data_IF_598680729692
#
_entry.id   IF_598680729692
#
_cell.length_a   1.000
_cell.length_b   1.000
_cell.length_c   1.000
_cell.angle_alpha   90.00
_cell.angle_beta   90.00
_cell.angle_gamma   90.00
#
_symmetry.space_group_name_H-M   'P 1'
#
loop_
_entity.id
_entity.type
_entity.pdbx_description
1 polymer ?
#
# COMPACT_ATOMS: atom_id res chain seq x y z
N UNK A 1 10.12 -1.98 13.93
CA UNK A 1 9.29 -1.08 14.92
C UNK A 1 9.83 -1.07 16.18
N UNK A 2 11.22 -0.64 16.65
CA UNK A 2 11.64 -0.51 18.28
C UNK A 2 11.14 0.39 18.52
N UNK A 3 10.82 1.54 19.32
CA UNK A 3 10.43 2.92 19.50
C UNK A 3 10.04 3.71 19.08
N UNK A 4 8.29 3.68 18.86
CA UNK A 4 7.73 4.56 18.27
C UNK A 4 7.21 5.39 19.97
N UNK A 5 6.56 4.81 21.08
CA UNK A 5 6.32 5.02 22.46
C UNK A 5 6.88 4.32 23.03
N UNK A 6 7.38 3.86 23.53
CA UNK A 6 7.50 2.70 24.87
C UNK A 6 6.50 2.75 26.30
N UNK A 7 6.35 3.72 26.54
CA UNK A 7 5.10 3.95 27.63
C UNK A 7 3.45 4.15 26.63
N UNK A 8 3.52 4.01 25.15
CA UNK A 8 1.90 3.69 25.26
C UNK A 8 1.91 2.01 24.83
N UNK A 9 2.90 1.46 25.26
CA UNK A 9 2.73 -0.12 24.70
C UNK A 9 1.70 -0.27 25.45
N UNK A 10 1.21 -0.69 26.19
CA UNK A 10 -0.69 -0.84 27.13
C UNK A 10 -1.81 -0.70 25.94
N UNK A 11 -1.54 0.75 25.37
CA UNK A 11 -2.47 1.24 24.54
C UNK A 11 -2.18 0.20 23.20
N UNK A 12 -1.38 0.00 22.36
CA UNK A 12 -1.38 -1.05 21.73
C UNK A 12 -1.35 -2.14 21.67
N UNK A 13 -1.53 -2.75 22.97
CA UNK A 13 -1.46 -4.11 23.94
C UNK A 13 -3.52 -4.02 23.68
N UNK A 14 -3.84 -3.26 24.51
CA UNK A 14 -5.64 -3.29 23.78
C UNK A 14 -6.28 -3.31 22.80
N UNK A 15 -5.52 -3.64 21.83
CA UNK A 15 -5.78 -3.48 19.93
C UNK A 15 -6.01 -4.63 19.61
N UNK A 16 -6.92 -5.74 20.59
CA UNK A 16 -6.74 -6.91 20.00
C UNK A 16 -6.88 -7.33 18.12
N UNK A 17 -7.28 -6.36 18.09
CA UNK A 17 -7.58 -7.11 15.94
C UNK A 17 -6.49 -6.24 15.51
N UNK A 18 -5.41 -5.29 15.66
CA UNK A 18 -4.52 -4.45 15.27
C UNK A 18 -3.29 -5.87 15.80
N UNK A 19 -3.42 -6.95 16.76
CA UNK A 19 -2.26 -7.86 17.11
C UNK A 19 -2.93 -8.77 16.37
N UNK A 20 -3.93 -9.43 15.67
CA UNK A 20 -4.38 -10.41 15.15
C UNK A 20 -4.12 -9.96 13.66
N UNK A 21 -4.23 -8.70 13.21
CA UNK A 21 -3.89 -8.56 11.87
C UNK A 21 -2.20 -8.73 11.64
N UNK A 22 -1.46 -8.58 12.49
CA UNK A 22 0.09 -8.40 12.39
C UNK A 22 0.35 -9.92 12.35
N UNK A 23 -0.56 -10.62 13.16
CA UNK A 23 -0.23 -12.32 13.26
C UNK A 23 -0.48 -12.94 12.18
N UNK A 24 -1.67 -12.75 11.75
CA UNK A 24 -1.78 -12.98 10.21
C UNK A 24 -1.11 -12.32 9.06
N UNK A 25 -0.52 -11.65 8.92
CA UNK A 25 0.61 -10.87 7.82
C UNK A 25 2.02 -11.49 8.20
N UNK A 26 2.45 -11.59 9.35
CA UNK A 26 3.83 -12.62 9.56
C UNK A 26 3.47 -14.02 9.17
N UNK A 27 2.27 -14.60 9.39
CA UNK A 27 2.03 -15.84 9.07
C UNK A 27 1.89 -16.19 7.44
N UNK A 28 1.79 -15.36 6.55
CA UNK A 28 1.85 -15.12 5.35
C UNK A 28 3.55 -14.83 4.72
N UNK A 29 4.08 -13.75 5.00
CA UNK A 29 5.45 -13.61 4.77
C UNK A 29 6.20 -14.14 5.08
N UNK A 30 6.08 -15.58 6.52
CA UNK A 30 6.63 -16.52 6.80
C UNK A 30 6.34 -17.71 5.60
N UNK A 31 5.35 -18.15 5.19
CA UNK A 31 4.97 -18.90 4.13
C UNK A 31 5.54 -18.78 3.38
N UNK A 32 5.39 -17.28 2.33
CA UNK A 32 5.83 -16.87 1.08
C UNK A 32 7.17 -16.97 1.38
N UNK A 33 7.88 -16.79 2.26
CA UNK A 33 9.53 -17.05 2.33
C UNK A 33 9.69 -18.77 1.91
N UNK A 34 9.10 -19.49 2.41
CA UNK A 34 9.23 -20.88 2.90
C UNK A 34 8.81 -21.27 1.10
N UNK A 35 8.34 -20.88 0.59
CA UNK A 35 7.77 -21.19 -0.53
C UNK A 35 8.79 -20.64 -1.99
N UNK A 36 9.50 -19.55 -1.78
CA UNK A 36 10.63 -18.91 -2.41
C UNK A 36 12.03 -19.48 -2.07
N UNK A 37 12.27 -20.03 -0.85
CA UNK A 37 13.15 -20.94 -0.38
C UNK A 37 13.19 -22.20 -1.41
N UNK A 38 11.93 -22.78 -1.30
CA UNK A 38 12.22 -23.98 -2.00
C UNK A 38 12.39 -24.32 -3.89
N UNK A 39 12.21 -23.10 -4.23
CA UNK A 39 12.82 -22.71 -5.60
C UNK A 39 13.57 -21.85 -5.84
N UNK A 40 14.45 -21.44 -5.00
CA UNK A 40 15.58 -20.54 -5.33
C UNK A 40 16.48 -21.19 -6.08
N UNK A 41 16.77 -20.15 -7.22
CA UNK A 41 18.33 -19.95 -7.83
C UNK A 41 18.64 -18.79 -7.45
N UNK A 42 20.20 -19.14 -7.20
CA UNK A 42 20.71 -17.98 -7.56
C UNK A 42 21.31 -17.50 -8.92
N UNK A 43 21.01 -18.24 -9.63
CA UNK A 43 21.27 -17.46 -11.21
C UNK A 43 19.90 -16.56 -11.68
N UNK A 44 18.76 -17.01 -11.26
CA UNK A 44 17.66 -16.37 -11.46
C UNK A 44 16.49 -15.54 -10.23
N UNK A 45 17.46 -14.75 -9.58
CA UNK A 45 16.59 -13.86 -8.39
C UNK A 45 15.78 -13.24 -9.28
N UNK A 46 13.71 -13.76 -9.04
CA UNK A 46 12.78 -13.25 -9.25
C UNK A 46 12.29 -12.38 -8.12
N UNK A 47 12.80 -12.31 -7.52
CA UNK A 47 12.05 -11.05 -6.43
C UNK A 47 13.02 -10.67 -5.12
N UNK A 48 12.80 -9.29 -4.50
CA UNK A 48 13.40 -9.22 -3.56
C UNK A 48 14.10 -10.37 -2.18
N UNK A 49 12.85 -10.90 -2.11
CA UNK A 49 13.30 -12.12 -0.99
C UNK A 49 14.30 -13.13 -1.48
N UNK A 50 14.79 -13.43 -2.95
CA UNK A 50 15.11 -14.10 -3.59
C UNK A 50 16.76 -13.56 -3.23
N UNK A 51 16.59 -12.06 -3.45
CA UNK A 51 18.06 -11.11 -3.38
C UNK A 51 18.28 -11.67 -2.10
N UNK A 52 17.52 -11.29 -1.09
CA UNK A 52 18.14 -11.30 0.52
C UNK A 52 18.35 -13.05 0.64
N UNK A 53 17.82 -14.05 0.27
CA UNK A 53 18.23 -14.94 0.79
C UNK A 53 19.39 -15.44 0.15
N UNK A 54 19.72 -15.03 -1.23
CA UNK A 54 21.18 -15.41 -1.91
C UNK A 54 21.77 -14.51 -1.02
N UNK A 55 21.93 -13.49 -0.40
CA UNK A 55 22.70 -12.72 0.38
C UNK A 55 22.86 -13.25 1.78
N UNK A 56 21.91 -13.78 2.42
CA UNK A 56 22.14 -14.40 3.67
C UNK A 56 22.96 -15.71 3.53
N UNK A 57 22.98 -16.72 2.30
CA UNK A 57 23.61 -17.53 2.13
C UNK A 57 24.76 -17.25 2.15
N UNK A 58 26.03 -15.96 1.26
CA UNK A 58 27.04 -15.58 1.38
C UNK A 58 27.25 -15.22 2.48
N UNK A 59 26.79 -14.60 3.54
CA UNK A 59 27.47 -13.98 4.50
C UNK A 59 27.13 -14.89 5.79
N UNK A 60 27.33 -16.34 5.59
CA UNK A 60 26.67 -17.66 7.09
C UNK A 60 27.74 -17.57 7.85
N UNK A 61 29.00 -16.80 7.28
CA UNK A 61 30.41 -16.64 8.36
C UNK A 61 30.17 -15.83 9.03
N UNK A 62 29.08 -15.16 9.05
CA UNK A 62 29.32 -13.52 9.99
C UNK A 62 28.51 -13.49 10.93
N UNK A 63 29.38 -13.44 11.81
CA UNK A 63 28.59 -13.62 14.08
C UNK A 63 27.30 -12.61 14.05
N UNK A 64 27.72 -11.13 13.17
CA UNK A 64 26.90 -10.18 13.40
C UNK A 64 26.32 -9.63 11.76
N UNK A 65 26.15 -10.85 11.06
CA UNK A 65 25.69 -10.25 10.12
C UNK A 65 23.66 -9.71 9.81
N UNK A 66 23.65 -8.96 8.90
CA UNK A 66 22.10 -8.07 9.20
C UNK A 66 20.89 -8.98 8.23
N UNK A 67 21.53 -9.72 7.28
CA UNK A 67 20.82 -10.67 6.86
C UNK A 67 19.98 -12.14 7.55
N UNK A 68 19.60 -12.35 8.71
CA UNK A 68 18.80 -13.23 9.57
C UNK A 68 16.89 -13.19 9.12
N UNK A 69 16.44 -14.07 9.13
CA UNK A 69 15.21 -14.10 9.05
C UNK A 69 14.15 -13.04 9.77
N UNK A 70 14.81 -12.61 11.01
CA UNK A 70 13.62 -11.05 11.96
C UNK A 70 13.80 -10.04 10.90
N UNK A 71 15.04 -10.00 10.47
CA UNK A 71 15.32 -8.47 9.45
C UNK A 71 14.81 -9.04 7.93
N UNK A 72 14.80 -9.73 7.34
CA UNK A 72 13.64 -10.25 6.54
C UNK A 72 12.66 -9.77 7.01
N UNK A 73 11.26 -10.44 7.02
CA UNK A 73 10.11 -10.40 8.05
C UNK A 73 10.30 -8.53 8.26
N UNK A 74 11.04 -8.17 9.69
CA UNK A 74 11.01 -6.55 9.10
C UNK A 74 10.97 -5.66 7.77
N UNK A 75 11.93 -6.24 6.93
CA UNK A 75 12.15 -5.42 5.76
C UNK A 75 11.11 -6.03 5.01
N UNK A 76 10.28 -7.03 4.65
CA UNK A 76 9.47 -7.25 4.03
C UNK A 76 8.37 -6.16 4.71
N UNK A 77 7.85 -6.24 5.83
CA UNK A 77 6.38 -5.75 6.27
C UNK A 77 6.70 -3.92 6.37
N UNK A 78 7.96 -3.66 6.22
CA UNK A 78 8.03 -2.27 5.97
C UNK A 78 7.98 -1.59 5.02
N UNK A 79 8.35 -2.26 4.04
CA UNK A 79 8.26 -2.15 2.63
C UNK A 79 6.99 -1.96 2.18
N UNK A 80 6.06 -3.29 2.30
CA UNK A 80 5.21 -3.64 1.78
C UNK A 80 3.98 -2.33 2.55
N UNK A 81 4.02 -2.45 4.38
CA UNK A 81 2.71 -1.46 4.57
C UNK A 81 3.11 -0.16 4.26
N UNK A 82 4.74 0.51 4.13
CA UNK A 82 4.93 1.83 3.38
C UNK A 82 4.13 2.15 2.18
N UNK A 83 4.40 1.05 1.10
CA UNK A 83 3.66 1.32 0.13
C UNK A 83 2.27 1.27 0.01
N UNK A 84 1.68 0.58 0.59
CA UNK A 84 0.18 0.10 0.46
C UNK A 84 -0.29 1.23 0.76
N UNK A 85 -0.10 1.77 2.26
CA UNK A 85 -0.32 3.08 2.82
C UNK A 85 -0.35 4.60 2.37
N UNK A 86 0.96 4.34 2.02
CA UNK A 86 0.89 5.93 1.02
C UNK A 86 0.45 6.12 -0.59
N UNK A 87 0.29 4.79 -1.18
CA UNK A 87 -0.74 4.46 -2.63
C UNK A 87 -1.98 4.68 -2.20
N UNK A 88 -2.99 3.68 -1.19
CA UNK A 88 -4.13 4.12 -0.72
C UNK A 88 -4.49 5.51 -0.56
N UNK A 89 -3.72 5.91 0.55
CA UNK A 89 -3.67 7.52 0.87
C UNK A 89 -4.36 8.43 -0.38
N UNK A 90 -2.97 8.12 -1.63
CA UNK A 90 -3.13 8.58 -2.33
C UNK A 90 -4.01 8.92 -3.62
N UNK A 91 -4.48 7.46 -3.54
CA UNK A 91 -5.75 7.30 -4.69
C UNK A 91 -6.46 7.51 -4.11
N UNK A 92 -6.96 7.37 -2.66
CA UNK A 92 -8.33 7.94 -2.10
C UNK A 92 -8.58 9.38 -2.00
N UNK A 93 -7.11 10.56 -1.73
CA UNK A 93 -7.34 11.44 -1.71
C UNK A 93 -7.68 11.90 -3.78
N UNK A 94 -7.13 11.10 -4.62
CA UNK A 94 -7.47 11.72 -5.59
C UNK A 94 -8.93 11.59 -6.38
N UNK A 95 -9.36 10.37 -6.18
CA UNK A 95 -11.44 10.46 -6.17
C UNK A 95 -11.92 11.24 -5.51
N UNK A 96 -11.56 11.58 -3.86
CA UNK A 96 -12.04 13.04 -3.21
C UNK A 96 -12.16 13.73 -4.14
N UNK A 97 -10.79 13.94 -4.81
CA UNK A 97 -10.80 15.53 -5.75
C UNK A 97 -11.74 15.59 -6.78
N UNK A 98 -11.38 14.61 -7.38
CA UNK A 98 -12.16 14.26 -8.56
C UNK A 98 -13.69 15.05 -8.37
N UNK A 99 -14.18 14.09 -7.63
CA UNK A 99 -15.58 14.59 -6.65
C UNK A 99 -15.93 15.57 -6.55
N UNK A 100 -15.09 16.54 -6.11
CA UNK A 100 -14.98 17.47 -5.71
C UNK A 100 -14.82 18.75 -7.02
N UNK A 101 -14.07 18.23 -7.76
CA UNK A 101 -13.47 18.72 -9.32
C UNK A 101 -13.93 18.45 -10.31
N UNK A 102 -15.33 17.95 -10.62
CA UNK A 102 -15.73 17.24 -11.83
C UNK A 102 -15.15 17.63 -13.53
N UNK A 103 -14.68 18.98 -13.20
CA UNK A 103 -13.99 19.49 -14.56
C UNK A 103 -12.91 18.61 -14.88
N UNK A 104 -11.97 18.54 -13.48
CA UNK A 104 -10.66 17.55 -14.00
C UNK A 104 -10.87 16.13 -14.68
N UNK A 105 -11.90 15.81 -14.01
CA UNK A 105 -12.04 14.48 -14.53
C UNK A 105 -12.28 14.30 -15.84
N UNK A 106 -13.16 15.19 -16.50
CA UNK A 106 -13.35 15.87 -17.94
C UNK A 106 -12.33 15.61 -19.17
N UNK A 107 -11.60 16.27 -18.37
CA UNK A 107 -10.16 16.62 -19.16
C UNK A 107 -9.25 15.82 -19.38
N UNK A 108 -9.51 14.87 -18.68
CA UNK A 108 -8.54 13.52 -18.94
C UNK A 108 -8.13 12.68 -20.00
N UNK A 109 -9.33 12.79 -21.30
CA UNK A 109 -9.21 12.09 -22.14
C UNK A 109 -8.05 12.13 -23.60
N UNK A 110 -6.66 12.75 -22.94
CA UNK A 110 -6.01 12.50 -24.27
C UNK A 110 -4.23 13.32 -24.20
N UNK A 111 -3.99 13.13 -22.63
CA UNK A 111 -2.77 13.37 -22.46
C UNK A 111 -1.49 12.91 -21.72
N UNK A 112 -2.22 11.45 -21.67
CA UNK A 112 -1.30 10.39 -20.53
C UNK A 112 -0.35 9.80 -21.06
N UNK A 113 0.02 9.14 -22.28
CA UNK A 113 1.29 8.07 -23.10
C UNK A 113 2.47 8.34 -22.61
N UNK A 114 3.04 9.54 -22.25
CA UNK A 114 4.55 9.69 -21.53
C UNK A 114 4.57 9.33 -20.36
N UNK A 115 3.68 9.66 -19.28
CA UNK A 115 3.31 9.62 -18.14
C UNK A 115 2.96 7.82 -17.19
N UNK A 116 2.29 6.79 -18.59
CA UNK A 116 2.23 5.49 -18.48
C UNK A 116 2.97 4.19 -18.05
N UNK A 117 4.04 4.79 -17.63
CA UNK A 117 4.85 3.66 -17.02
C UNK A 117 5.37 3.50 -15.64
N UNK A 118 4.61 4.07 -14.70
CA UNK A 118 4.13 3.58 -13.24
C UNK A 118 2.87 3.31 -13.12
N UNK A 119 3.11 1.71 -12.47
CA UNK A 119 1.96 0.65 -11.79
C UNK A 119 0.25 1.72 -10.68
N UNK A 120 0.91 2.54 -10.79
CA UNK A 120 -0.21 3.17 -9.87
C UNK A 120 -1.12 4.26 -11.12
N UNK A 121 -0.11 4.69 -12.36
CA UNK A 121 -0.61 5.47 -13.23
C UNK A 121 -1.78 4.27 -14.10
N UNK A 122 -0.83 3.64 -14.21
CA UNK A 122 -1.53 2.64 -15.47
C UNK A 122 -3.05 1.91 -14.53
N UNK A 123 -3.25 1.70 -13.05
CA UNK A 123 -4.23 0.93 -12.57
C UNK A 123 -5.48 2.22 -12.41
N UNK A 124 -4.51 3.26 -11.95
CA UNK A 124 -5.55 4.46 -11.67
C UNK A 124 -6.52 4.89 -13.33
N UNK A 125 -5.19 5.45 -14.38
CA UNK A 125 -6.20 5.75 -15.03
C UNK A 125 -6.90 4.55 -16.24
N UNK A 126 -6.49 3.06 -15.80
CA UNK A 126 -7.70 2.11 -16.50
C UNK A 126 -8.63 2.40 -15.80
N UNK A 127 -8.59 2.62 -14.72
CA UNK A 127 -10.45 2.80 -13.26
C UNK A 127 -11.35 4.04 -14.54
N UNK A 128 -10.13 4.84 -14.42
CA UNK A 128 -10.31 6.08 -14.88
C UNK A 128 -11.05 6.08 -16.78
N UNK A 129 -10.59 5.14 -17.29
CA UNK A 129 -11.07 4.68 -18.94
C UNK A 129 -12.05 3.86 -18.78
N UNK A 130 -12.56 3.19 -17.63
CA UNK A 130 -13.72 2.16 -17.85
C UNK A 130 -14.91 2.49 -17.17
N UNK A 131 -14.50 3.93 -16.21
CA UNK A 131 -15.51 4.04 -15.44
C UNK A 131 -15.61 5.61 -15.05
N UNK A 132 -16.42 6.02 -15.42
CA UNK A 132 -17.24 7.56 -14.32
C UNK A 132 -17.42 7.51 -13.06
N UNK A 133 -16.33 7.94 -12.49
CA UNK A 133 -16.90 8.18 -10.85
C UNK A 133 -17.78 9.37 -10.83
N UNK A 134 -18.96 9.24 -9.97
CA UNK A 134 -19.68 10.23 -9.60
C UNK A 134 -20.18 10.37 -8.23
N UNK A 135 -20.43 11.19 -7.70
CA UNK A 135 -21.55 11.41 -5.99
C UNK A 135 -22.17 10.90 -6.02
N UNK A 136 -23.02 10.00 -5.10
CA UNK A 136 -24.02 9.64 -4.51
C UNK A 136 -25.19 10.53 -4.93
N UNK A 137 -26.55 9.74 -5.39
CA UNK A 137 -27.36 10.68 -5.09
C UNK A 137 -27.90 11.49 -4.00
N UNK A 138 -27.96 12.93 -4.27
CA UNK A 138 -28.29 13.67 -3.18
C UNK A 138 -26.99 13.92 -2.13
N UNK A 139 -25.68 13.83 -2.62
CA UNK A 139 -24.66 14.26 -2.10
C UNK A 139 -24.34 15.53 -3.01
N UNK A 140 -24.24 16.47 -2.62
CA UNK A 140 -23.40 18.09 -3.03
C UNK A 140 -22.14 17.98 -3.08
N UNK A 141 -21.54 18.83 -4.05
CA UNK A 141 -19.81 19.67 -4.03
C UNK A 141 -19.48 19.57 -2.54
N UNK A 142 -20.73 20.58 -1.47
CA UNK A 142 -20.11 21.57 -0.56
C UNK A 142 -20.32 20.27 0.72
N UNK A 143 -20.90 18.95 0.41
CA UNK A 143 -20.69 18.30 1.07
C UNK A 143 -19.23 17.33 0.84
N UNK A 144 -18.48 17.80 0.08
CA UNK A 144 -17.21 16.41 0.30
C UNK A 144 -16.32 17.70 1.11
N UNK A 145 -15.74 16.84 2.33
CA UNK A 145 -15.13 17.27 3.54
C UNK A 145 -13.66 16.93 3.03
N UNK A 146 -12.63 18.30 2.44
CA UNK A 146 -11.29 17.74 2.28
C UNK A 146 -10.30 18.34 3.53
N UNK A 147 -11.23 18.38 5.03
CA UNK A 147 -10.08 18.33 5.89
C UNK A 147 -9.71 16.83 6.57
N UNK A 148 -8.00 16.94 6.70
CA UNK A 148 -7.69 15.43 7.27
C UNK A 148 -8.13 14.94 8.40
N UNK A 149 -8.37 13.45 8.70
CA UNK A 149 -8.67 12.61 9.43
C UNK A 149 -7.72 12.57 10.73
N UNK A 150 -7.88 12.34 11.91
CA UNK A 150 -7.05 12.15 12.99
C UNK A 150 -6.18 10.99 12.64
N UNK A 151 -5.24 10.74 12.05
CA UNK A 151 -4.38 9.78 11.50
C UNK A 151 -3.29 9.77 11.56
N UNK A 152 -1.91 8.90 11.86
CA UNK A 152 -0.50 9.06 11.36
C UNK A 152 -0.19 9.27 10.24
N UNK A 153 -0.87 9.16 9.16
CA UNK A 153 -0.95 10.09 8.14
C UNK A 153 -1.83 10.81 7.66
N UNK A 154 -1.64 11.86 6.72
CA UNK A 154 -2.72 12.67 5.86
C UNK A 154 -3.39 11.82 4.71
N UNK A 155 -4.93 11.44 5.60
CA UNK A 155 -5.84 11.02 4.91
C UNK A 155 -7.10 11.75 5.03
N UNK A 156 -7.87 11.00 3.99
CA UNK A 156 -9.46 11.65 3.98
C UNK A 156 -10.48 11.38 4.65
N UNK A 157 -11.66 11.54 5.19
CA UNK A 157 -12.75 11.71 6.08
C UNK A 157 -13.15 10.41 5.06
N UNK A 158 -13.93 9.08 5.69
CA UNK A 158 -14.48 8.34 5.01
C UNK A 158 -15.63 9.09 4.01
N UNK A 159 -15.86 8.72 2.62
CA UNK A 159 -16.63 9.51 1.66
C UNK A 159 -17.37 8.16 0.83
N UNK A 160 -18.10 8.20 0.04
CA UNK A 160 -18.80 7.37 -0.43
C UNK A 160 -18.96 7.71 -2.17
N UNK A 161 -18.82 6.77 -3.04
CA UNK A 161 -18.90 7.41 -4.41
C UNK A 161 -19.12 6.50 -5.43
N UNK A 162 -19.82 6.42 -6.54
CA UNK A 162 -20.36 5.55 -7.24
C UNK A 162 -19.67 5.70 -8.87
N UNK A 163 -19.11 4.22 -9.13
CA UNK A 163 -18.43 3.98 -10.61
C UNK A 163 -19.53 3.67 -11.08
N UNK A 164 -19.73 4.53 -12.47
CA UNK A 164 -20.69 3.83 -13.46
C UNK A 164 -19.88 3.34 -14.95
N UNK A 165 -19.94 2.49 -15.13
CA UNK A 165 -18.95 2.09 -16.58
C UNK A 165 -19.41 2.98 -17.50
N UNK A 166 -18.41 3.01 -18.48
CA UNK A 166 -18.52 4.06 -19.31
C UNK A 166 -18.59 3.35 -20.75
N UNK A 167 -19.59 3.46 -21.71
CA UNK A 167 -19.97 2.62 -22.38
C UNK A 167 -19.29 2.82 -23.80
#
# INVERSE_FOLDING_TARGET
>A
MYNIFPYLGFLLRANKALLKNREEFNDYVQATFVENLKTLDKNDQRNFIDAFLVKQQEEKSTTNGYFHNDNLQSLVSNLFTAGVETISTTLNWSFLLMLKYPEVQRRRICAGETLAKMELFLFFTSLLQRFTFCRPPGVSISDLDLSPAISFNIIPKPYKMCAVSRS
#
